data_IF_156770858304
#
_entry.id   IF_156770858304
#
_cell.length_a   1.000
_cell.length_b   1.000
_cell.length_c   1.000
_cell.angle_alpha   90.00
_cell.angle_beta   90.00
_cell.angle_gamma   90.00
#
_symmetry.space_group_name_H-M   'P 1'
#
loop_
_entity.id
_entity.type
_entity.pdbx_description
1 polymer ?
#
# COMPACT_ATOMS: atom_id res chain seq x y z
N UNK A 1 11.67 -2.42 -6.24
CA UNK A 1 11.62 -3.13 -5.35
C UNK A 1 10.62 -4.81 -5.75
N UNK A 2 10.99 -5.79 -5.20
CA UNK A 2 10.22 -7.21 -5.67
C UNK A 2 10.17 -7.77 -4.55
N UNK A 3 8.38 -8.01 -4.43
CA UNK A 3 7.83 -8.86 -3.38
C UNK A 3 8.07 -10.52 -3.70
N UNK A 4 8.68 -10.85 -3.01
CA UNK A 4 8.67 -12.58 -3.14
C UNK A 4 7.71 -13.35 -2.18
N UNK A 5 7.47 -13.19 -1.16
CA UNK A 5 6.19 -13.48 -0.05
C UNK A 5 6.30 -12.78 0.67
N UNK A 6 5.27 -13.07 1.59
CA UNK A 6 4.51 -12.01 2.39
C UNK A 6 3.87 -13.06 3.88
N UNK A 7 4.35 -13.15 4.84
CA UNK A 7 3.69 -14.51 5.38
C UNK A 7 2.79 -13.92 7.14
N UNK A 8 1.76 -14.24 7.31
CA UNK A 8 1.34 -13.66 8.76
C UNK A 8 0.75 -14.88 9.79
N UNK A 9 0.49 -14.49 10.72
CA UNK A 9 0.59 -15.18 11.89
C UNK A 9 -0.54 -14.96 13.07
N UNK A 10 -1.48 -14.85 13.14
CA UNK A 10 -2.29 -14.96 14.55
C UNK A 10 -2.77 -13.21 13.95
N UNK A 11 -3.50 -12.79 13.20
CA UNK A 11 -4.12 -11.79 12.81
C UNK A 11 -5.47 -11.97 11.94
N UNK A 12 -6.43 -11.18 13.31
CA UNK A 12 -8.21 -11.16 12.76
C UNK A 12 -8.73 -12.45 12.21
N UNK A 13 -9.01 -12.99 10.68
CA UNK A 13 -9.43 -14.57 10.96
C UNK A 13 -8.43 -15.15 10.39
N UNK A 14 -6.78 -15.01 10.97
CA UNK A 14 -5.85 -15.47 10.52
C UNK A 14 -5.37 -16.82 11.72
N UNK A 15 -5.35 -17.68 12.22
CA UNK A 15 -4.98 -18.14 13.20
C UNK A 15 -3.43 -18.16 12.82
N UNK A 16 -3.17 -19.61 12.46
CA UNK A 16 -2.09 -19.77 11.74
C UNK A 16 -1.31 -19.18 10.90
N UNK A 17 -0.23 -19.54 10.57
CA UNK A 17 0.86 -19.06 9.40
C UNK A 17 -0.03 -18.84 8.06
N UNK A 18 -0.51 -18.10 7.65
CA UNK A 18 -0.89 -17.89 6.23
C UNK A 18 0.44 -17.50 5.25
N UNK A 19 1.03 -17.95 3.95
CA UNK A 19 1.92 -17.23 2.98
C UNK A 19 1.40 -17.21 1.65
N UNK A 20 1.43 -15.80 1.27
CA UNK A 20 1.57 -15.25 0.06
C UNK A 20 2.59 -15.38 -1.07
N UNK A 21 2.50 -16.42 -1.71
CA UNK A 21 4.14 -16.45 -2.16
C UNK A 21 3.83 -16.25 -3.30
N UNK A 22 4.97 -15.23 -4.00
CA UNK A 22 4.83 -15.06 -5.34
C UNK A 22 6.15 -15.39 -6.22
N UNK A 23 6.40 -16.76 -5.79
CA UNK A 23 7.60 -17.31 -6.38
C UNK A 23 7.38 -18.50 -6.76
N UNK A 24 7.97 -18.80 -8.22
CA UNK A 24 7.90 -19.93 -8.84
C UNK A 24 8.48 -21.26 -8.05
N UNK A 25 7.00 -22.50 -8.11
CA UNK A 25 7.46 -23.67 -7.37
C UNK A 25 9.11 -24.12 -8.06
N UNK A 26 9.68 -23.96 -8.80
CA UNK A 26 10.84 -24.23 -9.67
C UNK A 26 11.88 -23.58 -8.52
N UNK A 27 11.34 -22.67 -8.03
CA UNK A 27 12.61 -21.73 -7.37
C UNK A 27 13.00 -21.87 -5.94
N UNK A 28 14.14 -22.98 -5.88
CA UNK A 28 14.34 -23.76 -4.81
C UNK A 28 16.25 -22.94 -4.17
N UNK A 29 16.63 -22.09 -4.86
CA UNK A 29 17.62 -21.42 -4.42
C UNK A 29 17.62 -20.15 -3.79
N UNK A 30 18.48 -19.83 -3.21
CA UNK A 30 18.81 -18.14 -2.01
C UNK A 30 19.02 -17.21 -3.39
N UNK A 31 19.17 -17.42 -4.37
CA UNK A 31 18.64 -16.65 -5.49
C UNK A 31 19.14 -17.17 -7.15
N UNK A 32 18.47 -16.58 -8.02
CA UNK A 32 18.35 -17.05 -9.49
C UNK A 32 19.72 -17.59 -9.80
N UNK A 33 19.44 -18.53 -10.81
CA UNK A 33 21.10 -18.95 -10.96
C UNK A 33 21.37 -18.16 -12.01
N UNK A 34 22.89 -18.46 -12.88
CA UNK A 34 23.59 -17.84 -13.67
C UNK A 34 22.63 -17.62 -15.12
N UNK A 35 22.59 -16.23 -15.44
CA UNK A 35 21.94 -15.85 -16.62
C UNK A 35 19.95 -15.88 -16.48
N UNK A 36 19.90 -16.08 -15.27
CA UNK A 36 18.47 -16.18 -14.81
C UNK A 36 18.26 -14.30 -13.95
N UNK A 37 16.90 -13.97 -14.40
CA UNK A 37 16.86 -13.00 -13.29
C UNK A 37 15.61 -13.47 -12.37
N UNK A 38 15.87 -12.53 -10.91
CA UNK A 38 14.54 -12.40 -9.84
C UNK A 38 13.29 -12.01 -10.67
N UNK A 39 13.07 -11.48 -11.55
CA UNK A 39 11.52 -11.91 -12.32
C UNK A 39 11.11 -12.91 -12.63
N UNK A 40 12.07 -13.66 -13.41
CA UNK A 40 11.93 -15.30 -13.92
C UNK A 40 11.48 -16.62 -13.03
N UNK A 41 11.85 -15.88 -11.94
CA UNK A 41 11.78 -16.15 -10.39
C UNK A 41 10.15 -16.30 -9.59
N UNK A 42 9.71 -15.07 -10.26
CA UNK A 42 8.50 -15.06 -9.58
C UNK A 42 7.25 -14.92 -10.76
N UNK A 43 5.88 -14.87 -10.33
CA UNK A 43 5.14 -14.16 -10.69
C UNK A 43 4.53 -13.11 -10.74
N UNK A 44 4.22 -12.41 -11.85
CA UNK A 44 3.74 -10.99 -12.11
C UNK A 44 2.78 -11.06 -11.58
N UNK A 45 1.36 -11.67 -11.76
CA UNK A 45 0.27 -11.72 -10.63
C UNK A 45 0.01 -13.13 -9.98
N UNK A 46 -0.51 -12.97 -8.87
CA UNK A 46 -1.60 -14.00 -8.14
C UNK A 46 -2.72 -13.60 -7.63
N UNK A 47 -3.51 -14.42 -8.00
CA UNK A 47 -5.28 -14.46 -7.00
C UNK A 47 -5.39 -15.36 -5.94
N UNK A 48 -5.77 -14.64 -5.06
CA UNK A 48 -6.45 -15.52 -3.99
C UNK A 48 -7.92 -15.56 -4.10
N UNK A 49 -8.05 -16.63 -3.84
CA UNK A 49 -9.25 -17.52 -4.36
C UNK A 49 -9.59 -18.47 -2.90
N UNK A 50 -11.00 -18.33 -2.67
CA UNK A 50 -11.58 -19.11 -1.61
C UNK A 50 -13.09 -18.71 -1.39
N UNK A 51 -14.07 -19.39 -0.69
CA UNK A 51 -15.20 -18.72 0.04
C UNK A 51 -15.45 -17.51 0.78
N UNK A 52 -16.47 -17.31 1.13
CA UNK A 52 -17.02 -15.89 1.67
C UNK A 52 -16.29 -16.29 2.93
N UNK A 53 -15.74 -15.37 4.01
CA UNK A 53 -14.97 -15.47 5.25
C UNK A 53 -13.84 -16.77 5.34
N UNK A 54 -13.25 -16.80 3.92
CA UNK A 54 -12.00 -17.76 4.12
C UNK A 54 -10.51 -17.14 4.73
N UNK A 55 -11.23 -16.14 4.87
CA UNK A 55 -9.58 -15.27 4.95
C UNK A 55 -8.66 -14.36 4.27
N UNK A 56 -9.33 -14.35 3.10
CA UNK A 56 -8.94 -13.59 1.64
C UNK A 56 -8.77 -12.12 1.46
N UNK A 57 -9.27 -11.49 2.40
CA UNK A 57 -9.30 -9.98 2.87
C UNK A 57 -8.07 -9.88 4.29
N UNK A 58 -8.49 -10.71 5.17
CA UNK A 58 -7.81 -10.85 5.97
C UNK A 58 -5.87 -10.49 5.63
N UNK A 59 -5.87 -11.28 4.68
CA UNK A 59 -4.09 -11.48 3.91
C UNK A 59 -4.09 -10.19 3.50
N UNK A 60 -4.75 -8.92 2.88
CA UNK A 60 -4.47 -8.02 2.48
C UNK A 60 -4.35 -7.14 3.67
N UNK A 61 -5.21 -7.00 4.26
CA UNK A 61 -5.15 -6.31 5.75
C UNK A 61 -4.19 -6.52 6.39
N UNK A 62 -3.56 -7.61 6.81
CA UNK A 62 -2.81 -8.18 7.30
C UNK A 62 -1.25 -7.15 6.67
N UNK A 63 -1.09 -7.03 5.16
CA UNK A 63 -0.47 -6.65 4.31
C UNK A 63 -0.58 -5.07 4.65
N UNK A 64 -1.23 -4.88 4.76
CA UNK A 64 -1.56 -3.18 4.87
C UNK A 64 -1.15 -2.74 6.48
N UNK A 65 -1.80 -3.65 7.40
CA UNK A 65 -1.13 -3.40 8.79
C UNK A 65 0.07 -3.75 8.53
N UNK A 66 0.96 -4.63 8.46
CA UNK A 66 2.81 -4.41 8.03
C UNK A 66 2.89 -3.97 7.55
N UNK A 67 2.47 -2.92 6.69
CA UNK A 67 2.98 -1.61 6.08
C UNK A 67 3.17 -0.10 6.85
N UNK A 68 1.90 -0.42 7.31
CA UNK A 68 1.40 0.95 8.47
C UNK A 68 2.28 0.58 9.28
N UNK A 69 2.96 -0.40 10.56
CA UNK A 69 3.43 -0.74 11.27
C UNK A 69 4.99 -0.20 11.31
N UNK A 70 5.84 -0.48 9.81
CA UNK A 70 6.57 0.18 9.61
C UNK A 70 6.48 1.65 9.21
N UNK A 71 5.85 1.53 8.89
CA UNK A 71 5.63 3.66 8.34
C UNK A 71 5.84 4.35 9.61
N UNK A 72 4.49 4.00 10.93
CA UNK A 72 4.38 4.85 11.49
C UNK A 72 4.29 4.30 12.86
N UNK A 73 4.74 3.36 13.44
CA UNK A 73 5.02 2.83 14.85
C UNK A 73 5.66 3.64 15.49
N UNK A 74 6.80 4.23 15.02
CA UNK A 74 7.95 5.24 15.83
C UNK A 74 7.24 6.47 16.05
N UNK A 75 6.13 7.31 15.66
CA UNK A 75 5.44 8.35 15.37
C UNK A 75 3.74 7.58 16.23
N UNK A 76 3.53 6.75 16.09
CA UNK A 76 2.38 6.67 16.36
C UNK A 76 1.09 5.66 17.57
N UNK A 77 2.47 4.69 17.54
CA UNK A 77 2.27 3.18 18.57
C UNK A 77 2.20 3.79 20.13
N UNK A 78 3.03 4.82 20.34
CA UNK A 78 3.43 5.11 21.26
C UNK A 78 2.67 6.21 22.42
N UNK A 79 1.57 6.87 21.32
CA UNK A 79 0.52 7.81 21.75
C UNK A 79 -0.98 7.09 22.01
N UNK A 80 -0.44 5.86 21.56
CA UNK A 80 -2.07 4.50 21.94
C UNK A 80 -1.60 3.92 23.46
N UNK A 81 -3.45 4.11 24.20
CA UNK A 81 -2.86 3.17 25.28
C UNK A 81 -2.84 1.99 24.92
N UNK A 82 -3.08 1.12 23.89
CA UNK A 82 -2.91 -0.48 24.08
C UNK A 82 -2.09 -0.45 22.34
N UNK A 83 -1.73 -1.39 22.99
CA UNK A 83 -0.99 -1.86 20.95
C UNK A 83 -2.43 -2.09 19.85
N UNK A 84 -2.15 -1.69 18.71
CA UNK A 84 -2.94 -1.67 17.60
C UNK A 84 -2.88 -2.29 17.09
N UNK A 85 -2.70 -3.92 17.72
CA UNK A 85 -3.19 -5.35 17.54
C UNK A 85 -4.95 -6.41 17.39
N UNK A 86 -4.79 -6.67 16.30
CA UNK A 86 -5.99 -7.74 16.03
C UNK A 86 -6.10 -8.89 16.04
N UNK A 87 -5.28 -9.56 16.73
CA UNK A 87 -5.54 -11.24 17.28
C UNK A 87 -6.51 -11.90 16.89
N UNK A 88 -6.29 -13.04 16.55
CA UNK A 88 -7.61 -14.02 16.29
C UNK A 88 -7.77 -14.03 17.00
N UNK A 89 -9.31 -13.81 17.59
CA UNK A 89 -10.66 -13.52 18.35
C UNK A 89 -11.41 -14.95 18.91
N UNK A 90 -11.46 -16.30 18.28
CA UNK A 90 -12.32 -17.11 18.47
C UNK A 90 -11.48 -17.93 19.68
N UNK A 91 -10.06 -18.03 19.73
CA UNK A 91 -9.43 -18.91 20.43
C UNK A 91 -8.59 -18.27 21.86
N UNK A 92 -8.57 -18.57 22.98
CA UNK A 92 -8.18 -17.81 24.01
C UNK A 92 -6.82 -17.66 24.13
N UNK A 93 -5.65 -18.97 23.75
CA UNK A 93 -4.52 -19.01 23.51
C UNK A 93 -4.08 -17.82 22.79
N UNK A 94 -4.78 -17.94 21.26
CA UNK A 94 -4.13 -17.01 20.11
C UNK A 94 -4.67 -15.51 20.73
N UNK A 95 -4.78 -15.48 21.51
CA UNK A 95 -5.51 -13.61 21.61
C UNK A 95 -4.01 -13.40 22.62
N UNK A 96 -3.58 -14.42 23.92
CA UNK A 96 -2.50 -14.27 24.30
C UNK A 96 -1.00 -14.38 23.60
N UNK A 97 -1.38 -15.11 22.58
CA UNK A 97 -0.07 -15.09 21.58
C UNK A 97 0.73 -14.05 20.77
N UNK A 98 1.55 -13.80 20.85
CA UNK A 98 1.91 -12.88 19.70
C UNK A 98 1.29 -12.88 18.18
N UNK A 99 1.42 -11.90 17.56
CA UNK A 99 0.94 -11.51 15.97
C UNK A 99 2.29 -11.93 15.34
N UNK A 100 2.16 -12.02 14.32
CA UNK A 100 3.76 -12.31 13.40
C UNK A 100 3.51 -12.08 11.95
N UNK A 101 4.75 -10.88 11.21
CA UNK A 101 5.10 -10.71 10.11
C UNK A 101 6.14 -10.64 9.37
N UNK A 102 5.84 -11.13 8.14
CA UNK A 102 7.06 -11.48 7.57
C UNK A 102 7.64 -11.01 5.75
N UNK A 103 8.06 -10.50 5.48
CA UNK A 103 8.51 -9.85 4.37
C UNK A 103 9.58 -10.23 3.90
N UNK A 104 9.51 -11.20 2.98
CA UNK A 104 10.50 -11.81 1.53
C UNK A 104 11.03 -10.95 0.64
N UNK A 105 11.62 -10.43 0.17
CA UNK A 105 11.80 -8.76 -1.17
C UNK A 105 13.13 -8.87 -2.08
N UNK A 106 12.92 -8.05 -2.90
CA UNK A 106 14.54 -8.03 -3.51
C UNK A 106 14.36 -6.61 -3.41
N UNK A 107 15.69 -5.89 -2.95
CA UNK A 107 15.55 -4.51 -3.30
C UNK A 107 17.54 -4.43 -3.78
N UNK A 108 17.52 -3.54 -5.05
CA UNK A 108 18.39 -3.28 -5.95
C UNK A 108 19.18 -4.83 -6.00
N UNK A 109 18.60 -6.11 -6.49
CA UNK A 109 19.05 -7.00 -6.92
C UNK A 109 19.28 -7.85 -5.54
N UNK A 110 19.70 -7.45 -4.27
CA UNK A 110 19.78 -8.33 -2.82
C UNK A 110 18.57 -8.64 -2.47
N UNK A 111 18.62 -9.92 -2.16
CA UNK A 111 17.14 -10.50 -1.33
C UNK A 111 17.29 -10.32 0.55
N UNK A 112 16.39 -9.54 0.30
CA UNK A 112 15.73 -9.03 2.15
C UNK A 112 14.85 -9.83 2.67
N UNK A 113 15.28 -10.65 4.45
CA UNK A 113 13.98 -11.48 4.90
C UNK A 113 13.86 -10.26 6.28
N UNK A 114 12.86 -9.85 6.23
CA UNK A 114 12.16 -8.65 7.59
C UNK A 114 11.12 -9.59 7.67
N UNK A 115 11.31 -9.46 9.62
CA UNK A 115 10.25 -10.12 10.28
C UNK A 115 10.03 -9.57 11.45
N UNK A 116 8.92 -9.24 11.98
CA UNK A 116 8.48 -8.52 13.50
C UNK A 116 7.00 -9.67 13.80
N UNK A 117 7.72 -9.63 15.39
CA UNK A 117 6.37 -10.01 16.32
C UNK A 117 6.37 -9.02 16.84
N UNK A 118 4.53 -8.92 17.71
CA UNK A 118 3.86 -8.04 18.80
C UNK A 118 3.00 -8.63 19.11
N UNK A 119 3.15 -8.34 20.76
CA UNK A 119 1.97 -8.83 21.41
C UNK A 119 1.38 -7.56 22.09
N UNK A 120 0.58 -7.58 23.09
CA UNK A 120 -0.30 -6.55 23.82
C UNK A 120 0.29 -5.52 24.36
N UNK A 121 2.13 -5.81 24.65
CA UNK A 121 2.78 -4.37 25.23
C UNK A 121 3.63 -4.01 24.38
N UNK A 122 3.64 -4.45 23.14
CA UNK A 122 4.31 -4.00 22.24
C UNK A 122 5.52 -5.22 21.13
N UNK A 123 6.31 -4.71 20.50
CA UNK A 123 7.33 -5.71 20.00
C UNK A 123 7.98 -6.35 20.45
N UNK A 124 7.82 -7.56 20.19
CA UNK A 124 9.08 -8.88 20.92
C UNK A 124 10.01 -9.58 20.55
N UNK A 125 10.00 -9.24 18.74
CA UNK A 125 10.96 -9.60 18.19
C UNK A 125 11.18 -8.83 16.51
N UNK A 126 12.44 -8.46 16.23
CA UNK A 126 11.88 -7.74 15.16
C UNK A 126 13.65 -8.31 14.35
N UNK A 127 14.02 -8.70 13.64
CA UNK A 127 15.05 -9.24 12.74
C UNK A 127 14.78 -8.58 11.26
N UNK A 128 16.20 -8.96 10.40
CA UNK A 128 16.27 -8.32 9.10
C UNK A 128 17.62 -8.85 9.24
N UNK A 129 17.29 -9.43 7.43
CA UNK A 129 18.69 -10.27 6.99
C UNK A 129 18.44 -10.05 5.38
N UNK A 130 20.19 -10.09 5.00
CA UNK A 130 20.13 -9.95 3.42
C UNK A 130 21.02 -11.24 3.18
N UNK A 131 21.14 -11.13 1.79
CA UNK A 131 21.56 -12.27 1.00
C UNK A 131 22.36 -12.07 -0.56
N UNK A 132 23.63 -11.32 0.95
CA UNK A 132 24.15 -10.39 -1.09
C UNK A 132 25.20 -11.61 -1.92
N UNK A 133 25.18 -12.58 -1.27
CA UNK A 133 25.77 -14.12 -1.80
C UNK A 133 25.17 -14.82 -1.65
N UNK A 134 25.81 -15.96 -1.53
CA UNK A 134 25.17 -17.47 -0.58
C UNK A 134 24.96 -17.91 0.78
N UNK A 135 25.69 -16.81 1.49
CA UNK A 135 25.53 -17.09 2.73
C UNK A 135 24.47 -16.03 3.21
N UNK A 136 23.50 -16.02 4.49
CA UNK A 136 22.86 -15.24 4.89
C UNK A 136 23.51 -14.20 5.71
N UNK A 137 23.02 -12.68 6.00
CA UNK A 137 23.76 -11.96 6.71
C UNK A 137 22.75 -11.15 7.56
N UNK A 138 23.00 -11.23 8.88
CA UNK A 138 22.18 -10.39 9.72
C UNK A 138 22.49 -8.75 10.17
N UNK A 139 21.01 -8.20 9.47
CA UNK A 139 21.34 -6.62 9.39
C UNK A 139 20.77 -5.96 10.95
N UNK A 140 19.94 -6.97 11.18
CA UNK A 140 19.35 -6.26 12.69
C UNK A 140 18.58 -7.91 13.30
N UNK A 141 18.89 -7.12 14.86
CA UNK A 141 18.35 -8.44 16.05
C UNK A 141 18.32 -7.70 16.33
N UNK A 142 16.39 -7.31 17.14
CA UNK A 142 16.31 -7.46 18.27
C UNK A 142 15.67 -8.61 18.91
N UNK A 143 15.67 -8.71 20.18
CA UNK A 143 15.06 -9.96 20.90
C UNK A 143 14.19 -9.38 21.83
N UNK A 144 13.95 -10.38 22.77
CA UNK A 144 12.55 -10.62 23.86
C UNK A 144 12.67 -9.43 25.07
N UNK A 145 14.22 -9.19 24.84
CA UNK A 145 15.06 -8.74 25.93
C UNK A 145 14.61 -6.57 25.76
N UNK A 146 14.15 -6.83 24.19
CA UNK A 146 13.87 -5.55 23.67
C UNK A 146 15.55 -5.16 23.24
N UNK A 147 16.50 -5.93 23.63
CA UNK A 147 17.84 -5.45 23.04
C UNK A 147 18.27 -5.16 21.68
N UNK A 148 18.37 -4.47 20.89
CA UNK A 148 18.39 -4.25 19.35
C UNK A 148 20.25 -4.36 19.41
N UNK A 149 20.24 -5.34 18.09
CA UNK A 149 21.62 -5.32 17.68
C UNK A 149 21.52 -5.14 15.93
N UNK A 150 22.13 -4.28 15.97
CA UNK A 150 22.53 -4.02 14.58
C UNK A 150 24.19 -4.29 13.65
N UNK A 151 24.45 -5.10 12.13
CA UNK A 151 25.25 -4.90 11.87
C UNK A 151 26.30 -3.52 11.67
N UNK A 152 27.47 -3.76 11.87
CA UNK A 152 28.49 -2.37 12.25
C UNK A 152 28.18 -1.65 10.78
N UNK A 153 27.81 -1.73 9.85
CA UNK A 153 27.90 -0.88 8.28
C UNK A 153 26.66 0.11 8.48
N UNK A 154 25.69 -0.28 9.53
CA UNK A 154 24.31 0.37 9.23
C UNK A 154 24.62 1.49 10.36
N UNK A 155 25.40 1.31 11.11
CA UNK A 155 25.51 2.89 12.36
C UNK A 155 24.63 2.45 13.44
N UNK A 156 24.27 3.78 14.56
CA UNK A 156 23.07 3.45 15.36
C UNK A 156 22.29 3.88 15.50
N UNK A 157 21.57 3.37 15.81
CA UNK A 157 20.08 4.28 16.01
C UNK A 157 19.75 4.94 17.02
N UNK A 158 20.19 4.56 17.99
CA UNK A 158 19.94 4.76 19.18
C UNK A 158 18.92 4.29 20.19
N UNK A 159 18.31 4.40 21.18
CA UNK A 159 17.36 3.87 21.71
C UNK A 159 15.84 3.58 21.09
N UNK A 160 15.66 2.50 20.96
CA UNK A 160 14.33 2.08 20.30
C UNK A 160 13.32 1.34 21.78
N UNK A 161 11.97 2.42 21.35
CA UNK A 161 11.34 2.10 22.53
C UNK A 161 10.38 0.70 22.27
N UNK A 162 9.82 0.40 23.49
CA UNK A 162 9.21 -0.99 23.12
C UNK A 162 8.05 -1.37 22.11
N UNK A 163 7.93 -0.06 21.96
CA UNK A 163 5.77 0.20 20.81
C UNK A 163 6.41 0.52 19.74
N UNK A 164 8.06 0.63 19.34
CA UNK A 164 8.38 0.83 17.88
C UNK A 164 8.74 0.02 17.26
N UNK A 165 8.81 -0.37 15.54
CA UNK A 165 10.07 -0.80 14.75
C UNK A 165 11.26 -0.33 14.88
N UNK A 166 12.05 -0.98 14.73
CA UNK A 166 13.37 -0.49 13.94
C UNK A 166 13.71 0.09 13.04
N UNK A 167 12.90 -0.72 11.85
CA UNK A 167 12.19 0.29 10.87
C UNK A 167 11.67 1.41 10.73
N UNK A 168 10.83 1.27 11.37
CA UNK A 168 10.19 2.22 11.42
C UNK A 168 11.29 3.79 12.01
N UNK A 169 11.56 3.55 13.28
CA UNK A 169 12.91 4.76 13.55
C UNK A 169 13.93 4.93 12.89
N UNK A 170 14.13 4.06 11.96
CA UNK A 170 15.31 4.52 11.16
C UNK A 170 14.64 5.72 10.14
N UNK A 171 13.16 5.21 9.57
CA UNK A 171 12.67 6.00 8.53
C UNK A 171 12.39 7.64 9.08
N UNK A 172 12.19 7.75 10.68
CA UNK A 172 11.75 8.59 11.28
C UNK A 172 12.85 9.49 11.35
N UNK A 173 14.16 9.31 11.71
CA UNK A 173 15.81 9.18 11.82
C UNK A 173 15.98 9.82 10.34
N UNK A 174 15.45 9.96 9.06
CA UNK A 174 16.09 10.01 7.96
C UNK A 174 17.71 9.41 7.52
N UNK A 175 18.16 8.40 8.18
CA UNK A 175 19.52 7.54 7.98
C UNK A 175 19.63 6.30 7.86
N UNK A 176 20.58 6.19 7.15
CA UNK A 176 21.48 5.27 7.26
C UNK A 176 20.96 3.91 6.08
N UNK A 177 21.38 3.02 6.26
CA UNK A 177 20.99 1.83 5.53
C UNK A 177 19.57 1.21 5.55
N UNK A 178 19.10 0.84 6.77
CA UNK A 178 18.25 0.86 7.28
C UNK A 178 16.61 1.91 6.71
N UNK A 179 16.90 2.87 6.58
CA UNK A 179 16.11 3.80 6.00
C UNK A 179 15.44 3.40 4.82
N UNK A 180 16.88 3.39 3.93
CA UNK A 180 16.96 2.79 2.69
C UNK A 180 16.36 1.49 2.48
N UNK A 181 16.39 0.28 3.33
CA UNK A 181 15.50 -0.93 3.21
C UNK A 181 14.29 -0.56 3.22
N UNK A 182 13.39 0.22 4.58
CA UNK A 182 12.27 0.39 5.13
C UNK A 182 11.69 0.98 3.68
N UNK A 183 12.36 1.80 3.05
CA UNK A 183 11.90 3.32 2.10
C UNK A 183 11.68 2.15 1.08
N UNK A 184 12.60 1.31 0.42
CA UNK A 184 12.30 0.12 -0.38
C UNK A 184 11.24 -0.11 -0.05
N UNK A 185 11.28 -1.13 1.02
CA UNK A 185 10.01 -1.71 1.16
C UNK A 185 8.34 -0.93 0.87
N UNK A 186 8.53 -0.01 1.89
CA UNK A 186 6.98 0.95 1.33
C UNK A 186 6.92 1.33 0.27
N UNK A 187 7.95 1.79 -0.78
CA UNK A 187 7.78 2.37 -2.47
C UNK A 187 7.26 1.25 -2.77
N UNK A 188 7.51 -0.43 -2.49
CA UNK A 188 8.01 -1.14 -3.41
C UNK A 188 6.24 -2.23 -2.92
N UNK A 189 5.55 -2.12 -1.69
CA UNK A 189 4.28 -2.48 -1.64
C UNK A 189 3.11 -1.16 -1.36
N UNK A 190 2.22 -1.82 -2.44
CA UNK A 190 1.17 -0.81 -2.22
C UNK A 190 -0.33 -1.41 -2.27
N UNK A 191 -0.85 -1.59 -1.36
CA UNK A 191 -2.14 -1.88 -0.63
C UNK A 191 -3.52 -1.19 -0.83
N UNK A 192 -4.49 -1.29 -1.57
CA UNK A 192 -5.76 -0.70 -1.65
C UNK A 192 -6.25 -1.28 -0.47
N UNK A 193 -6.92 -0.38 0.14
CA UNK A 193 -7.62 -0.97 1.51
C UNK A 193 -9.06 -1.34 1.05
N UNK A 194 -9.65 -2.58 1.88
CA UNK A 194 -10.82 -3.12 1.22
C UNK A 194 -11.55 -1.75 1.60
N UNK A 195 -12.07 -0.69 2.53
CA UNK A 195 -13.05 0.23 3.72
C UNK A 195 -13.39 1.16 2.17
N UNK A 196 -14.49 1.94 1.96
CA UNK A 196 -14.92 3.07 0.53
C UNK A 196 -14.30 4.10 0.94
N UNK A 197 -14.18 4.78 2.16
CA UNK A 197 -13.21 5.94 2.43
C UNK A 197 -11.79 6.04 2.28
N UNK A 198 -11.06 4.78 2.55
CA UNK A 198 -9.97 4.42 1.96
C UNK A 198 -9.38 4.60 1.31
N UNK A 199 -10.71 3.63 0.12
CA UNK A 199 -9.99 3.07 -1.48
C UNK A 199 -10.27 4.83 -2.22
N UNK A 200 -11.25 5.32 -1.31
CA UNK A 200 -11.49 7.07 -2.24
C UNK A 200 -10.38 7.94 -2.15
N UNK A 201 -9.69 7.51 -0.61
CA UNK A 201 -8.35 8.50 -0.56
C UNK A 201 -7.78 8.28 -1.26
N UNK A 202 -7.10 6.83 -1.43
CA UNK A 202 -5.87 6.00 -2.62
C UNK A 202 -6.28 6.10 -3.75
N UNK A 203 -7.32 6.05 -4.62
CA UNK A 203 -7.57 6.04 -5.67
C UNK A 203 -7.14 7.86 -6.30
N UNK A 204 -7.99 8.79 -5.19
CA UNK A 204 -7.47 10.48 -5.40
C UNK A 204 -5.94 10.35 -5.80
N UNK A 205 -4.94 10.46 -4.74
CA UNK A 205 -3.62 9.81 -4.78
C UNK A 205 -3.29 9.59 -5.85
N UNK A 206 -3.48 7.95 -6.09
CA UNK A 206 -3.34 7.36 -7.42
C UNK A 206 -3.17 8.18 -8.94
N UNK A 207 -4.67 8.43 -8.98
CA UNK A 207 -4.77 9.32 -10.04
C UNK A 207 -4.38 10.91 -9.76
N UNK A 208 -4.10 11.42 -9.00
CA UNK A 208 -3.00 12.37 -9.06
C UNK A 208 -1.62 12.23 -8.90
N UNK A 209 -1.00 10.97 -9.33
CA UNK A 209 0.30 10.41 -9.53
C UNK A 209 0.33 10.09 -11.14
N UNK A 210 -0.78 9.71 -11.29
CA UNK A 210 -0.41 8.68 -12.99
C UNK A 210 -1.08 9.67 -13.87
N UNK A 211 -2.93 11.08 -13.44
CA UNK A 211 -2.65 11.72 -14.51
C UNK A 211 -2.40 13.23 -14.25
N UNK A 212 -1.44 13.64 -13.27
CA UNK A 212 -0.56 15.29 -12.76
C UNK A 212 0.47 15.07 -14.40
N UNK A 213 0.58 16.09 -14.98
CA UNK A 213 1.36 16.38 -15.69
C UNK A 213 2.94 16.33 -15.20
N UNK A 214 3.20 16.60 -13.89
CA UNK A 214 4.06 16.81 -13.22
C UNK A 214 4.54 15.81 -12.59
N UNK A 215 3.93 14.65 -12.49
CA UNK A 215 4.18 13.39 -12.13
C UNK A 215 5.00 12.38 -12.97
N UNK A 216 4.10 11.63 -14.13
CA UNK A 216 4.18 10.41 -15.11
C UNK A 216 4.69 11.41 -16.26
N UNK A 217 4.00 12.49 -16.36
CA UNK A 217 3.90 12.75 -17.81
C UNK A 217 2.63 11.97 -18.33
N UNK A 218 2.84 13.35 -19.79
CA UNK A 218 1.85 12.77 -21.17
C UNK A 218 1.53 11.63 -21.27
N UNK A 219 2.49 10.51 -21.73
CA UNK A 219 2.42 9.24 -21.50
C UNK A 219 1.63 8.14 -20.75
N UNK A 220 1.88 8.86 -19.57
CA UNK A 220 1.29 7.65 -18.34
C UNK A 220 -0.05 7.90 -18.36
N UNK A 221 -0.78 9.42 -18.49
CA UNK A 221 -1.80 9.55 -18.70
C UNK A 221 -3.12 8.85 -19.97
N UNK A 222 -2.30 8.58 -21.04
CA UNK A 222 -2.38 8.23 -22.44
C UNK A 222 -2.79 6.47 -22.00
N UNK A 223 -1.69 6.09 -21.37
CA UNK A 223 -1.49 4.61 -20.77
C UNK A 223 -3.09 4.53 -19.92
N UNK A 224 -3.19 5.27 -19.11
CA UNK A 224 -3.84 4.83 -17.94
C UNK A 224 -5.17 4.81 -18.84
N UNK A 225 -5.54 5.53 -19.68
CA UNK A 225 -7.20 6.37 -20.32
C UNK A 225 -6.88 4.64 -20.82
N UNK A 226 -6.19 4.56 -21.80
CA UNK A 226 -6.18 3.45 -22.53
C UNK A 226 -6.63 1.94 -21.78
N UNK A 227 -6.08 1.93 -20.75
CA UNK A 227 -6.24 0.51 -19.99
C UNK A 227 -7.82 0.98 -19.37
N UNK A 228 -8.27 2.05 -18.93
CA UNK A 228 -9.70 2.36 -18.79
C UNK A 228 -10.76 1.81 -19.93
N UNK A 229 -10.16 2.26 -21.39
CA UNK A 229 -11.09 1.85 -22.55
C UNK A 229 -10.98 0.39 -22.75
N UNK A 230 -9.68 -0.35 -22.13
CA UNK A 230 -9.60 -1.72 -22.74
C UNK A 230 -10.17 -3.05 -21.48
N UNK A 231 -11.01 -1.76 -20.42
CA UNK A 231 -11.81 -2.54 -19.66
C UNK A 231 -13.15 -2.80 -19.84
N UNK A 232 -13.77 -2.21 -20.39
CA UNK A 232 -14.82 -2.41 -21.40
C UNK A 232 -15.79 -1.62 -20.40
N UNK A 233 -15.93 -0.64 -19.10
CA UNK A 233 -16.75 -0.04 -18.24
C UNK A 233 -17.00 1.34 -19.07
N UNK A 234 -17.34 1.77 -20.03
CA UNK A 234 -17.64 2.69 -20.36
C UNK A 234 -16.97 4.00 -20.34
N UNK A 235 -15.96 3.88 -19.80
CA UNK A 235 -15.00 4.99 -19.70
C UNK A 235 -14.15 5.63 -20.95
N UNK A 236 -14.65 6.98 -21.48
CA UNK A 236 -13.45 7.32 -22.81
C UNK A 236 -12.43 7.95 -22.57
N UNK A 237 -12.03 8.83 -21.09
CA UNK A 237 -11.21 9.72 -21.00
C UNK A 237 -11.08 9.93 -19.58
N UNK A 238 -10.14 10.14 -18.90
CA UNK A 238 -10.32 10.82 -17.52
C UNK A 238 -8.91 11.52 -17.66
N UNK A 239 -8.97 12.91 -16.28
CA UNK A 239 -8.14 13.68 -15.97
C UNK A 239 -8.04 14.29 -14.80
N UNK A 240 -7.70 15.11 -14.17
CA UNK A 240 -7.52 15.93 -13.29
C UNK A 240 -7.70 17.18 -13.90
N UNK A 241 -9.02 17.91 -12.92
CA UNK A 241 -8.98 19.56 -12.95
C UNK A 241 -8.80 20.23 -11.49
N UNK A 242 -7.97 21.63 -12.11
CA UNK A 242 -7.23 22.10 -11.11
C UNK A 242 -8.15 23.76 -10.66
N UNK A 243 -8.71 23.33 -9.31
CA UNK A 243 -8.83 24.19 -9.08
C UNK A 243 -8.43 25.27 -7.54
N UNK A 244 -8.17 26.45 -7.92
CA UNK A 244 -7.07 27.22 -7.00
C UNK A 244 -8.42 27.59 -5.96
N UNK A 245 -8.39 27.16 -4.63
CA UNK A 245 -8.60 27.20 -3.27
C UNK A 245 -8.35 28.34 -2.70
N UNK A 246 -9.64 29.04 -2.79
CA UNK A 246 -9.72 30.33 -2.13
C UNK A 246 -8.84 30.61 -0.78
N UNK A 247 -8.56 31.78 -0.36
CA UNK A 247 -7.25 31.87 0.85
C UNK A 247 -8.19 31.50 1.85
N UNK A 248 -9.11 31.82 2.35
CA UNK A 248 -9.79 31.46 3.52
C UNK A 248 -9.69 30.15 3.80
N UNK A 249 -10.16 28.93 3.01
CA UNK A 249 -9.86 27.76 2.81
C UNK A 249 -8.39 26.79 2.78
N UNK A 250 -7.51 27.55 2.48
CA UNK A 250 -5.80 27.91 2.73
C UNK A 250 -5.67 28.17 4.02
N UNK A 251 -6.28 28.32 4.88
CA UNK A 251 -5.89 29.02 6.13
C UNK A 251 -6.35 27.90 6.97
N UNK A 252 -7.32 27.64 6.66
CA UNK A 252 -8.38 26.32 7.48
C UNK A 252 -7.41 24.92 7.61
N UNK A 253 -7.12 25.00 5.98
CA UNK A 253 -6.29 23.58 5.93
C UNK A 253 -4.73 23.52 6.06
N UNK A 254 -4.32 24.98 6.50
CA UNK A 254 -3.25 25.18 6.77
C UNK A 254 -2.92 24.64 8.80
N UNK A 255 -3.97 25.23 9.33
CA UNK A 255 -4.48 25.44 10.77
C UNK A 255 -4.93 23.52 11.04
N UNK A 256 -5.76 23.22 10.12
CA UNK A 256 -5.67 21.31 9.97
C UNK A 256 -4.38 20.47 10.51
N UNK A 257 -3.69 20.89 9.14
CA UNK A 257 -2.52 20.43 8.98
C UNK A 257 -1.47 20.34 10.11
N UNK A 258 -1.60 21.62 10.32
CA UNK A 258 -0.58 22.31 11.96
C UNK A 258 -1.50 21.20 13.44
N UNK A 259 -2.45 21.47 13.67
CA UNK A 259 -3.24 20.50 14.13
C UNK A 259 -2.87 19.01 14.37
N UNK A 260 -2.71 18.59 13.08
CA UNK A 260 -2.29 16.66 12.63
C UNK A 260 -1.08 16.51 13.25
N UNK A 261 -0.01 17.62 12.80
CA UNK A 261 0.99 17.51 13.17
C UNK A 261 1.35 17.66 14.82
N UNK A 262 0.76 18.38 15.44
CA UNK A 262 0.97 18.62 16.44
C UNK A 262 0.02 17.10 17.41
N UNK A 263 -0.76 16.55 17.55
CA UNK A 263 -1.54 15.49 17.07
C UNK A 263 -0.55 14.23 17.16
N UNK A 264 0.13 14.08 15.97
CA UNK A 264 0.59 12.67 15.45
C UNK A 264 1.82 12.65 15.86
N UNK A 265 2.70 13.90 17.28
CA UNK A 265 4.28 14.00 17.37
C UNK A 265 5.13 14.34 16.82
N UNK A 266 5.20 14.66 15.38
CA UNK A 266 6.20 15.67 14.56
C UNK A 266 6.71 17.08 15.18
N UNK A 267 7.00 17.04 16.88
CA UNK A 267 7.48 17.79 17.18
C UNK A 267 8.63 17.83 16.61
N UNK A 268 9.68 19.04 16.93
CA UNK A 268 11.00 19.94 16.58
C UNK A 268 11.43 19.72 15.31
N UNK A 269 11.48 18.62 14.47
CA UNK A 269 12.14 18.88 12.79
C UNK A 269 11.59 19.51 11.71
N UNK A 270 10.76 20.57 11.83
CA UNK A 270 10.04 21.47 10.82
C UNK A 270 10.54 22.82 11.12
N UNK A 271 11.38 23.24 10.87
CA UNK A 271 12.48 24.98 10.95
C UNK A 271 12.19 25.64 9.95
N UNK A 272 11.26 25.60 8.83
CA UNK A 272 11.19 26.00 8.21
C UNK A 272 10.30 25.59 7.21
N UNK A 273 9.09 26.49 6.96
CA UNK A 273 8.18 26.26 5.55
C UNK A 273 8.70 25.69 4.13
N UNK A 274 10.39 26.09 4.45
CA UNK A 274 11.00 25.58 2.52
C UNK A 274 11.36 23.75 2.73
N UNK A 275 11.06 23.10 3.97
CA UNK A 275 11.50 21.81 4.24
C UNK A 275 10.26 20.49 4.11
N UNK A 276 9.33 21.07 3.30
CA UNK A 276 8.46 20.63 2.57
C UNK A 276 7.85 21.38 1.58
N UNK A 277 8.60 21.25 0.57
CA UNK A 277 8.01 20.96 -1.07
C UNK A 277 7.48 20.02 -1.35
N UNK A 278 5.66 20.87 -1.42
CA UNK A 278 4.69 19.46 -1.40
C UNK A 278 3.48 19.44 -1.19
N UNK A 279 3.36 19.18 0.34
CA UNK A 279 2.57 19.68 1.24
C UNK A 279 1.39 20.71 1.17
N UNK A 280 1.32 21.83 0.86
CA UNK A 280 0.65 22.52 0.65
C UNK A 280 0.39 23.14 -0.71
N UNK A 281 -0.35 22.42 -1.85
CA UNK A 281 -0.89 22.48 -2.88
C UNK A 281 -1.94 23.44 -2.64
N UNK A 282 -1.90 24.66 -3.12
CA UNK A 282 -2.85 25.43 -3.54
C UNK A 282 -4.11 25.53 -4.33
N UNK A 283 -3.89 24.24 -4.76
CA UNK A 283 -4.89 23.77 -5.87
C UNK A 283 -5.27 22.14 -5.70
N UNK A 284 -6.52 22.39 -5.47
CA UNK A 284 -7.35 21.34 -5.44
C UNK A 284 -7.80 20.65 -6.70
N UNK A 285 -7.28 19.61 -6.80
CA UNK A 285 -6.98 18.65 -8.53
C UNK A 285 -8.26 17.56 -8.26
N UNK A 286 -9.55 17.84 -9.04
CA UNK A 286 -10.33 16.88 -8.70
C UNK A 286 -10.42 15.97 -10.21
N UNK A 287 -10.57 14.60 -9.51
CA UNK A 287 -10.46 13.37 -11.22
C UNK A 287 -11.87 13.70 -11.37
N UNK A 288 -11.84 13.98 -12.84
CA UNK A 288 -12.72 13.19 -13.79
C UNK A 288 -12.98 12.55 -14.53
N UNK A 289 -14.05 12.16 -14.63
CA UNK A 289 -14.24 10.57 -15.96
C UNK A 289 -15.39 11.25 -16.83
N UNK A 290 -15.10 10.62 -18.01
CA UNK A 290 -15.58 11.23 -19.10
C UNK A 290 -16.74 9.69 -19.67
N UNK A 291 -17.69 9.49 -19.13
CA UNK A 291 -18.60 7.77 -19.71
C UNK A 291 -18.76 8.41 -21.29
N UNK A 292 -18.47 7.20 -21.97
CA UNK A 292 -18.73 7.14 -23.18
C UNK A 292 -20.42 6.47 -23.40
N UNK A 293 -21.55 6.74 -24.13
CA UNK A 293 -22.80 5.98 -23.82
C UNK A 293 -22.25 4.71 -24.06
N UNK A 294 -22.92 3.99 -23.09
CA UNK A 294 -22.82 2.49 -23.49
C UNK A 294 -24.47 2.31 -24.00
N UNK A 295 -23.50 1.35 -24.92
CA UNK A 295 -24.82 0.66 -26.37
C UNK A 295 -24.92 -0.20 -25.47
N UNK A 296 -26.33 -0.41 -25.24
CA UNK A 296 -26.38 -2.06 -24.63
C UNK A 296 -26.20 -2.54 -25.47
N UNK A 297 -25.24 -3.72 -25.24
CA UNK A 297 -25.02 -5.41 -25.96
C UNK A 297 -26.58 -6.04 -26.20
N UNK A 298 -27.43 -5.81 -27.28
CA UNK A 298 -28.01 -6.37 -27.74
C UNK A 298 -28.03 -7.95 -27.17
N UNK A 299 -28.82 -8.37 -25.92
CA UNK A 299 -28.85 -10.04 -25.82
C UNK A 299 -28.84 -10.20 -27.23
N UNK A 300 -28.38 -11.62 -27.77
CA UNK A 300 -28.82 -12.19 -28.84
C UNK A 300 -29.62 -12.96 -28.30
N UNK A 301 -31.33 -12.77 -28.00
CA UNK A 301 -32.29 -13.69 -27.78
C UNK A 301 -32.32 -14.19 -29.70
N UNK A 302 -32.00 -15.61 -29.41
CA UNK A 302 -32.64 -16.50 -30.31
C UNK A 302 -33.86 -16.70 -29.64
N UNK A 303 -35.12 -16.01 -30.44
CA UNK A 303 -36.12 -16.05 -30.36
C UNK A 303 -36.66 -16.38 -31.76
N UNK A 304 -37.23 -17.01 -32.39
CA UNK A 304 -37.60 -17.52 -33.64
C UNK A 304 -39.06 -17.16 -33.31
N UNK A 305 -39.28 -16.07 -33.99
CA UNK A 305 -40.68 -15.98 -35.18
C UNK A 305 -41.52 -14.90 -34.07
N UNK A 306 -42.13 -13.29 -35.13
CA UNK A 306 -43.12 -12.99 -35.27
C UNK A 306 -43.15 -11.78 -35.28
N UNK A 307 -43.37 -11.47 -36.59
CA UNK A 307 -43.50 -10.00 -37.54
C UNK A 307 -44.92 -9.08 -36.69
N UNK A 308 -44.39 -7.81 -36.08
CA UNK A 308 -45.40 -7.00 -36.79
C UNK A 308 -44.71 -5.53 -36.78
N UNK A 309 -44.89 -4.72 -37.61
CA UNK A 309 -44.95 -3.67 -37.98
C UNK A 309 -45.05 -2.12 -37.06
N UNK A 310 -44.42 -1.31 -36.90
CA UNK A 310 -44.70 -0.09 -36.54
C UNK A 310 -44.16 1.16 -35.80
N UNK A 311 -44.25 1.90 -36.75
CA UNK A 311 -43.13 3.77 -37.22
C UNK A 311 -42.63 4.11 -35.98
N UNK A 312 -42.32 5.01 -36.74
CA UNK A 312 -41.00 6.09 -35.98
C UNK A 312 -41.27 7.04 -35.14
N UNK A 313 -40.67 7.59 -34.20
CA UNK A 313 -41.14 9.26 -33.02
C UNK A 313 -39.41 9.36 -32.81
N UNK A 314 -38.61 10.24 -33.49
CA UNK A 314 -37.40 10.70 -33.35
C UNK A 314 -37.61 11.25 -32.08
N UNK A 315 -35.96 11.36 -31.40
CA UNK A 315 -35.43 12.10 -30.11
C UNK A 315 -33.92 12.33 -30.31
N UNK A 316 -33.78 13.65 -30.63
CA UNK A 316 -32.69 14.02 -30.77
C UNK A 316 -31.66 13.71 -29.36
N UNK A 317 -30.42 13.11 -28.66
CA UNK A 317 -29.37 12.58 -27.65
C UNK A 317 -28.48 13.18 -27.50
N UNK A 318 -28.35 14.75 -27.72
CA UNK A 318 -26.78 15.32 -27.72
C UNK A 318 -27.08 15.93 -26.34
N UNK A 319 -26.12 15.49 -25.15
CA UNK A 319 -25.98 15.72 -23.77
C UNK A 319 -24.92 14.58 -23.51
N UNK A 320 -23.68 14.57 -23.57
CA UNK A 320 -22.69 14.19 -22.69
C UNK A 320 -22.67 14.67 -21.29
N UNK A 321 -22.95 14.25 -20.49
CA UNK A 321 -22.82 14.38 -18.96
C UNK A 321 -21.33 14.25 -18.34
N UNK A 322 -20.79 15.45 -17.51
CA UNK A 322 -19.46 14.47 -17.21
C UNK A 322 -20.15 14.41 -15.62
N UNK A 323 -19.73 13.72 -14.91
CA UNK A 323 -20.02 13.30 -13.80
C UNK A 323 -18.65 13.44 -12.86
N UNK A 324 -18.93 14.75 -12.02
CA UNK A 324 -17.62 14.88 -10.91
C UNK A 324 -18.11 13.93 -9.59
N UNK A 325 -17.16 13.68 -9.22
CA UNK A 325 -17.10 12.52 -7.79
C UNK A 325 -16.57 13.82 -6.93
N UNK A 326 -17.44 13.74 -5.91
CA UNK A 326 -16.67 14.95 -4.78
C UNK A 326 -16.47 14.53 -3.73
#
# INVERSE_FOLDING_TARGET
>A
MLLLSFSVRNHRSLRDEVVLDLTRPSFRTLRPREGETWQDQTYPVAAILGANASGKSAIVDALWYARSAIMASASGWLSQKTMPRDAFALDDSSMSASSEFAFDFVLEGVRHQYRFEIDDEGVVGESLFDLPGARRRRLLLRDSTGMVKLHPDLGSIGPVAKRELVLSRALQLGRGGLEKIAGGLLGGVMVLPLGEDHRRSTAKNLAEILLSPEGAGESSREYVVSLLQMADIGIVDAGLDEEVLPPELLEVQRHLNLAQQKLFGAGDLVKSEEDFPGFLDDVVRNLWVEAGKVVPRARERRDRGLARAGGPSGGDPSAGGRVGCR
#
